data_IF_452204791212
#
_entry.id   IF_452204791212
#
_cell.length_a   1.000
_cell.length_b   1.000
_cell.length_c   1.000
_cell.angle_alpha   90.00
_cell.angle_beta   90.00
_cell.angle_gamma   90.00
#
_symmetry.space_group_name_H-M   'P 1'
#
loop_
_entity.id
_entity.type
_entity.pdbx_description
1 polymer ?
#
# COMPACT_ATOMS: atom_id res chain seq x y z
N UNK A 1 11.04 -5.25 25.12
CA UNK A 1 10.64 -5.05 23.38
C UNK A 1 9.09 -6.36 23.83
N UNK A 2 7.88 -5.51 23.82
CA UNK A 2 7.00 -6.29 24.22
C UNK A 2 5.96 -7.54 23.58
N UNK A 3 5.54 -8.78 24.61
CA UNK A 3 5.09 -9.76 23.79
C UNK A 3 4.42 -9.46 23.04
N UNK A 4 3.78 -8.48 22.79
CA UNK A 4 2.76 -8.30 21.40
C UNK A 4 3.81 -7.53 20.19
N UNK A 5 4.73 -6.99 20.50
CA UNK A 5 5.84 -6.63 19.27
C UNK A 5 6.58 -7.53 18.88
N UNK A 6 6.70 -9.02 19.46
CA UNK A 6 7.23 -10.24 18.68
C UNK A 6 6.22 -11.00 18.61
N UNK A 7 5.06 -11.01 18.91
CA UNK A 7 3.97 -11.66 17.95
C UNK A 7 3.45 -10.46 16.84
N UNK A 8 3.11 -9.43 16.97
CA UNK A 8 3.18 -8.54 15.57
C UNK A 8 4.11 -8.76 14.26
N UNK A 9 5.91 -8.79 15.42
CA UNK A 9 6.54 -8.82 14.24
C UNK A 9 6.86 -10.41 13.64
N UNK A 10 6.19 -11.65 14.53
CA UNK A 10 5.80 -12.91 13.59
C UNK A 10 5.05 -13.18 13.07
N UNK A 11 3.82 -12.42 13.38
CA UNK A 11 2.59 -12.31 12.40
C UNK A 11 2.56 -12.00 10.90
N UNK A 12 3.47 -10.85 11.18
CA UNK A 12 3.85 -9.75 9.97
C UNK A 12 4.74 -10.41 8.78
N UNK A 13 5.59 -11.19 9.75
CA UNK A 13 7.09 -12.08 8.74
C UNK A 13 6.17 -13.13 8.38
N UNK A 14 5.45 -13.54 8.74
CA UNK A 14 4.50 -15.16 8.61
C UNK A 14 3.62 -14.78 7.39
N UNK A 15 2.92 -13.80 7.82
CA UNK A 15 1.75 -13.51 6.44
C UNK A 15 2.19 -12.88 5.47
N UNK A 16 3.38 -12.08 5.61
CA UNK A 16 4.58 -11.56 4.66
C UNK A 16 4.73 -12.77 3.81
N UNK A 17 5.64 -13.81 4.60
CA UNK A 17 6.13 -14.89 3.73
C UNK A 17 5.10 -16.30 3.12
N UNK A 18 3.39 -16.14 3.63
CA UNK A 18 2.56 -16.62 3.24
C UNK A 18 2.10 -15.88 1.79
N UNK A 19 1.77 -14.73 2.21
CA UNK A 19 1.43 -13.52 1.01
C UNK A 19 2.56 -13.53 -0.26
N UNK A 20 4.02 -13.49 0.30
CA UNK A 20 5.39 -13.17 -0.70
C UNK A 20 5.39 -15.08 -0.90
N UNK A 21 5.24 -15.95 -1.03
CA UNK A 21 5.32 -17.04 -1.49
C UNK A 21 4.14 -17.44 -2.75
N UNK A 22 2.97 -17.04 -2.13
CA UNK A 22 1.59 -17.67 -3.00
C UNK A 22 1.69 -16.29 -4.53
N UNK A 23 1.65 -15.39 -4.23
CA UNK A 23 2.11 -13.84 -5.40
C UNK A 23 3.22 -13.30 -4.76
N UNK A 24 4.32 -13.83 -5.38
CA UNK A 24 5.49 -12.73 -4.99
C UNK A 24 5.62 -11.39 -6.14
N UNK A 25 5.06 -11.20 -7.10
CA UNK A 25 5.14 -9.59 -8.08
C UNK A 25 4.03 -8.98 -7.27
N UNK A 26 2.66 -9.45 -6.62
CA UNK A 26 2.02 -8.49 -6.36
C UNK A 26 2.56 -8.09 -4.90
N UNK A 27 3.15 -9.00 -3.80
CA UNK A 27 3.54 -8.29 -3.18
C UNK A 27 4.86 -7.12 -2.72
N UNK A 28 5.56 -7.32 -4.17
CA UNK A 28 6.63 -6.65 -4.41
C UNK A 28 6.17 -5.42 -4.89
N UNK A 29 5.17 -5.50 -5.54
CA UNK A 29 4.40 -4.10 -5.89
C UNK A 29 4.19 -3.11 -4.92
N UNK A 30 3.32 -3.92 -3.79
CA UNK A 30 3.13 -3.59 -2.51
C UNK A 30 4.48 -2.86 -1.94
N UNK A 31 5.61 -3.54 -1.88
CA UNK A 31 6.60 -3.21 -0.82
C UNK A 31 7.03 -1.88 -1.87
N UNK A 32 7.38 -1.86 -2.51
CA UNK A 32 8.02 -0.88 -3.50
C UNK A 32 7.03 0.02 -3.74
N UNK A 33 5.71 0.38 -3.44
CA UNK A 33 5.62 1.46 -3.40
C UNK A 33 5.29 2.29 -2.29
N UNK A 34 5.57 1.33 -0.64
CA UNK A 34 5.87 1.67 0.61
C UNK A 34 6.71 2.16 0.63
N UNK A 35 8.05 1.27 -0.04
CA UNK A 35 9.49 2.40 0.37
C UNK A 35 9.41 3.96 -0.73
N UNK A 36 8.80 3.63 -2.01
CA UNK A 36 8.81 5.07 -2.44
C UNK A 36 7.99 6.28 -1.78
N UNK A 37 6.63 5.86 -1.07
CA UNK A 37 6.20 6.51 -0.14
C UNK A 37 7.20 6.94 0.58
N UNK A 38 7.65 5.73 1.38
CA UNK A 38 8.91 6.45 3.07
C UNK A 38 10.06 7.82 2.17
N UNK A 39 10.56 6.70 1.03
CA UNK A 39 11.87 7.31 0.46
C UNK A 39 10.99 9.06 0.24
N UNK A 40 10.22 9.26 -0.90
CA UNK A 40 9.65 10.12 -1.17
C UNK A 40 9.37 11.46 -0.14
N UNK A 41 8.76 11.03 1.50
CA UNK A 41 8.43 11.66 2.42
C UNK A 41 7.70 12.82 2.18
N UNK A 42 6.80 12.42 0.94
CA UNK A 42 6.29 13.77 0.16
C UNK A 42 4.93 14.30 0.79
N UNK A 43 4.51 15.39 1.25
CA UNK A 43 3.38 15.88 2.46
C UNK A 43 2.04 15.50 1.46
N UNK A 44 1.40 14.92 1.80
CA UNK A 44 -0.14 14.59 1.51
C UNK A 44 -0.49 13.53 0.62
N UNK A 45 1.07 13.29 0.17
CA UNK A 45 0.58 11.96 -0.93
C UNK A 45 0.48 10.69 -0.53
N UNK A 46 0.25 10.16 0.95
CA UNK A 46 0.24 8.74 1.16
C UNK A 46 -0.51 8.37 0.53
N UNK A 47 -1.86 8.83 0.21
CA UNK A 47 -2.91 8.39 -0.66
C UNK A 47 -2.77 7.77 -1.81
N UNK A 48 -1.79 8.60 -2.71
CA UNK A 48 -1.39 8.19 -4.20
C UNK A 48 -0.47 6.91 -3.69
N UNK A 49 0.16 6.88 -3.24
CA UNK A 49 0.92 5.38 -2.96
C UNK A 49 0.12 4.25 -2.66
N UNK A 50 -0.99 4.21 -1.90
CA UNK A 50 -1.67 3.34 -1.25
C UNK A 50 -2.39 3.06 -2.49
N UNK A 51 -2.77 4.03 -3.17
CA UNK A 51 -3.84 3.36 -4.19
C UNK A 51 -3.13 3.18 -5.57
N UNK A 52 -1.80 3.80 -6.09
CA UNK A 52 -1.10 2.85 -6.69
C UNK A 52 -0.18 1.64 -6.71
N UNK A 53 0.46 1.56 -5.07
CA UNK A 53 0.43 0.18 -4.90
C UNK A 53 -0.46 -0.86 -5.25
N UNK A 54 -1.53 -1.08 -4.93
CA UNK A 54 -2.88 -1.68 -4.74
C UNK A 54 -3.22 -2.03 -6.78
N UNK A 55 -3.11 -0.71 -7.49
CA UNK A 55 -3.84 -0.52 -8.64
C UNK A 55 -2.26 -1.57 -8.98
N UNK A 56 -0.83 -1.30 -9.23
CA UNK A 56 0.26 -2.40 -9.20
C UNK A 56 -0.04 -3.82 -9.02
N UNK A 57 -0.32 -3.99 -7.56
CA UNK A 57 -0.31 -5.19 -7.43
C UNK A 57 -1.92 -6.48 -7.98
N UNK A 58 -2.44 -5.58 -8.22
CA UNK A 58 -3.67 -5.95 -9.27
C UNK A 58 -3.59 -6.17 -10.43
N UNK A 59 -2.87 -5.11 -10.92
CA UNK A 59 -3.47 -4.76 -13.11
C UNK A 59 -1.81 -5.05 -13.42
N UNK A 60 -0.68 -5.20 -12.89
CA UNK A 60 0.34 -5.39 -13.18
C UNK A 60 1.37 -7.03 -12.90
N UNK A 61 0.59 -7.61 -12.08
CA UNK A 61 0.76 -9.47 -11.71
C UNK A 61 -0.12 -10.13 -12.18
N UNK A 62 0.55 -11.28 -12.30
CA UNK A 62 -0.82 -12.40 -13.08
C UNK A 62 -0.74 -13.57 -11.68
N UNK A 63 -1.94 -14.44 -12.02
CA UNK A 63 -2.40 -15.33 -10.85
C UNK A 63 -4.04 -15.53 -10.48
N UNK A 64 -4.11 -15.62 -9.48
CA UNK A 64 -5.61 -15.51 -8.57
C UNK A 64 -5.72 -14.81 -7.82
N UNK A 65 -4.47 -14.76 -7.01
CA UNK A 65 -4.03 -13.91 -5.92
C UNK A 65 -4.17 -12.91 -5.65
N UNK A 66 -3.90 -11.88 -6.81
CA UNK A 66 -3.62 -10.71 -6.72
C UNK A 66 -4.08 -9.64 -5.82
N UNK A 67 -5.19 -10.09 -5.88
CA UNK A 67 -6.40 -9.10 -4.98
C UNK A 67 -6.04 -9.76 -3.60
N UNK A 68 -6.45 -10.78 -3.57
CA UNK A 68 -5.83 -11.43 -1.63
C UNK A 68 -4.69 -10.66 -1.68
N UNK A 69 -3.36 -10.70 -1.71
CA UNK A 69 -2.39 -10.59 -1.69
C UNK A 69 -2.54 -9.31 -1.47
N UNK A 70 -3.02 -8.18 -2.36
CA UNK A 70 -3.07 -6.42 -1.80
C UNK A 70 -3.54 -6.00 -0.80
N UNK A 71 -5.24 -6.78 -0.94
CA UNK A 71 -6.09 -7.07 0.52
C UNK A 71 -5.17 -7.26 2.08
N UNK A 72 -4.52 -8.43 1.72
CA UNK A 72 -4.04 -8.85 2.89
C UNK A 72 -2.99 -7.67 3.62
N UNK A 73 -2.05 -7.05 2.32
CA UNK A 73 -0.76 -6.44 3.23
C UNK A 73 -1.40 -4.78 3.25
N UNK A 74 -2.59 -4.25 2.89
CA UNK A 74 -3.34 -3.23 2.91
C UNK A 74 -3.85 -3.33 4.65
N UNK A 75 -4.20 -4.26 5.09
CA UNK A 75 -5.01 -4.82 6.44
C UNK A 75 -3.94 -4.97 7.28
N UNK A 76 -2.93 -5.32 7.09
CA UNK A 76 -1.90 -5.62 7.79
C UNK A 76 -1.50 -4.47 8.01
N UNK A 77 -0.58 -3.75 7.52
CA UNK A 77 -0.63 -2.31 8.14
C UNK A 77 -1.44 -1.49 8.62
N UNK A 78 -2.75 -1.25 8.60
CA UNK A 78 -3.60 -0.64 9.00
C UNK A 78 -3.21 -1.33 10.55
N UNK A 79 -3.29 -2.81 10.63
CA UNK A 79 -3.56 -3.49 12.40
C UNK A 79 -2.27 -2.92 13.04
N UNK A 80 -1.08 -2.97 12.20
CA UNK A 80 0.08 -2.35 12.22
C UNK A 80 0.45 -0.84 12.77
N UNK A 81 -0.56 -0.20 12.33
CA UNK A 81 -0.44 1.63 12.80
C UNK A 81 -1.85 1.89 13.21
N UNK A 82 -2.44 1.12 14.12
CA UNK A 82 -3.98 1.18 14.45
C UNK A 82 -5.15 1.50 13.58
N UNK A 83 -5.61 0.72 14.04
CA UNK A 83 -7.06 0.76 12.91
C UNK A 83 -7.81 1.63 12.88
N UNK A 84 -8.26 2.56 13.91
CA UNK A 84 -9.43 3.62 14.24
C UNK A 84 -8.84 4.94 14.05
N UNK A 85 -7.99 5.46 12.85
CA UNK A 85 -8.09 6.73 12.89
C UNK A 85 -8.87 7.40 11.70
N UNK A 86 -9.16 8.71 11.96
CA UNK A 86 -10.32 8.91 10.02
C UNK A 86 -8.89 8.86 9.33
N UNK A 87 -8.06 8.72 8.96
CA UNK A 87 -6.88 8.51 8.06
C UNK A 87 -6.94 6.67 7.79
N UNK A 88 -7.37 5.79 8.62
CA UNK A 88 -7.52 4.44 8.09
C UNK A 88 -8.74 4.31 7.08
N UNK A 89 -9.77 5.18 7.37
CA UNK A 89 -11.08 4.80 6.36
C UNK A 89 -9.87 5.71 4.64
N UNK A 90 -9.60 6.41 4.92
CA UNK A 90 -9.03 7.22 3.40
C UNK A 90 -8.12 6.18 3.21
N UNK A 91 -6.94 5.98 3.76
CA UNK A 91 -6.12 4.56 3.32
C UNK A 91 -6.79 3.38 2.88
N UNK A 92 -7.82 3.12 3.06
CA UNK A 92 -8.57 2.02 2.51
C UNK A 92 -9.45 2.25 1.24
N UNK A 93 -10.36 3.74 1.73
CA UNK A 93 -10.51 4.02 0.14
C UNK A 93 -9.68 3.96 -0.63
N UNK A 94 -8.30 4.61 -0.61
CA UNK A 94 -7.49 4.63 -1.25
C UNK A 94 -7.02 3.50 -2.08
N UNK A 95 -6.73 2.64 -1.47
CA UNK A 95 -6.65 0.71 -1.43
C UNK A 95 -7.47 0.43 -2.18
N UNK A 96 -8.43 0.36 -2.04
CA UNK A 96 -10.13 -0.19 -2.78
C UNK A 96 -10.18 0.45 -4.10
N UNK A 97 -9.97 1.82 -4.33
CA UNK A 97 -10.13 2.30 -5.75
C UNK A 97 -8.89 2.05 -6.71
N UNK A 98 -7.48 1.91 -6.37
CA UNK A 98 -6.90 1.28 -7.16
C UNK A 98 -6.59 0.28 -7.48
N UNK A 99 -7.58 -0.60 -6.10
CA UNK A 99 -7.49 -1.87 -6.77
C UNK A 99 -8.06 -2.46 -7.64
N UNK A 100 -9.08 -1.58 -7.78
CA UNK A 100 -10.15 -1.64 -8.74
C UNK A 100 -9.67 -1.30 -10.33
N UNK A 101 -8.49 -0.74 -10.49
CA UNK A 101 -8.61 -0.30 -11.31
C UNK A 101 -8.46 0.90 -11.52
N UNK A 102 -8.91 1.73 -10.56
CA UNK A 102 -8.93 3.53 -10.74
C UNK A 102 -7.56 4.15 -10.91
N UNK A 103 -7.62 5.60 -11.66
CA UNK A 103 -6.78 6.73 -11.99
C UNK A 103 -6.27 7.17 -10.86
N UNK A 104 -4.87 6.72 -10.33
CA UNK A 104 -4.67 6.78 -8.90
C UNK A 104 -4.07 8.87 -9.29
N UNK A 105 -3.46 8.63 -9.69
CA UNK A 105 -2.65 10.19 -10.51
C UNK A 105 -4.19 11.06 -10.45
N UNK A 106 -5.12 11.09 -11.17
CA UNK A 106 -6.12 12.01 -11.07
C UNK A 106 -6.78 12.42 -10.04
N UNK A 107 -6.96 11.00 -9.33
CA UNK A 107 -7.80 11.40 -7.94
C UNK A 107 -7.00 11.97 -6.31
N UNK A 108 -5.69 11.71 -6.36
CA UNK A 108 -4.51 11.75 -5.10
C UNK A 108 -3.20 12.86 -5.73
N UNK A 109 -3.04 13.35 -6.80
CA UNK A 109 -2.22 14.00 -6.91
C UNK A 109 -3.00 15.10 -6.71
N UNK A 110 -3.49 15.80 -7.40
CA UNK A 110 -4.71 17.18 -7.68
C UNK A 110 -5.32 17.40 -6.62
N UNK A 111 -6.02 16.19 -5.95
CA UNK A 111 -7.10 16.61 -4.81
C UNK A 111 -6.72 17.01 -3.67
N UNK A 112 -4.99 16.74 -3.15
CA UNK A 112 -4.76 16.66 -1.71
C UNK A 112 -3.46 17.75 -1.58
N UNK A 113 -3.43 18.77 -3.15
CA UNK A 113 -1.99 19.11 -2.97
C UNK A 113 -0.71 18.36 -3.08
N UNK A 114 -0.68 17.29 -3.23
CA UNK A 114 0.04 16.36 -3.55
C UNK A 114 1.41 16.66 -4.67
N UNK A 115 2.34 17.24 -4.28
CA UNK A 115 3.68 17.45 -4.77
C UNK A 115 4.60 16.33 -5.12
N UNK A 116 4.17 15.07 -5.40
CA UNK A 116 4.79 13.77 -6.02
C UNK A 116 4.70 13.74 -7.37
N UNK A 117 5.79 13.84 -8.27
CA UNK A 117 5.84 13.89 -9.55
C UNK A 117 5.77 12.14 -9.89
N UNK A 118 5.13 11.60 -10.04
CA UNK A 118 5.47 9.86 -10.54
C UNK A 118 6.00 9.67 -11.54
N UNK A 119 6.71 10.76 -12.22
CA UNK A 119 7.18 9.89 -13.78
C UNK A 119 8.91 10.73 -13.44
N UNK A 120 9.41 11.93 -12.82
CA UNK A 120 10.53 11.98 -12.03
C UNK A 120 10.52 11.45 -10.88
N UNK A 121 10.00 10.89 -10.17
CA UNK A 121 10.00 10.41 -8.62
C UNK A 121 10.63 10.96 -7.70
N UNK A 122 9.97 12.51 -7.54
CA UNK A 122 10.48 14.09 -6.91
C UNK A 122 9.55 14.48 -6.33
N UNK A 123 9.95 14.71 -5.14
CA UNK A 123 9.09 15.94 -4.29
C UNK A 123 9.11 17.12 -4.61
N UNK A 124 8.30 17.44 -4.84
CA UNK A 124 8.72 19.40 -5.40
C UNK A 124 8.03 20.03 -4.54
#
# INVERSE_FOLDING_TARGET
MSQRAFVIIFLVWMMATLALSQNPCSAGKMWTNYNAMKAANCRNCDKYFHCQGNYEAVRNCRGILQVATATAISNLREWAQGNDTPDSAADQAANVYGRNGGNCAGRYLGAVNCKWNPRTKKCG
#
